data_IF_132349474179
#
_entry.id   IF_132349474179
#
_cell.length_a   1.000
_cell.length_b   1.000
_cell.length_c   1.000
_cell.angle_alpha   90.00
_cell.angle_beta   90.00
_cell.angle_gamma   90.00
#
_symmetry.space_group_name_H-M   'P 1'
#
loop_
_entity.id
_entity.type
_entity.pdbx_description
1 polymer ?
#
# COMPACT_ATOMS: atom_id res chain seq x y z
N UNK A 1 3.94 -37.52 -31.77
CA UNK A 1 4.67 -35.91 -31.58
C UNK A 1 3.32 -34.83 -31.27
N UNK A 2 2.55 -34.64 -31.81
CA UNK A 2 1.43 -34.09 -31.58
C UNK A 2 0.20 -34.29 -30.24
N UNK A 3 0.61 -35.00 -29.15
CA UNK A 3 -0.38 -35.69 -28.23
C UNK A 3 0.64 -35.06 -27.30
N UNK A 4 2.00 -34.72 -27.40
CA UNK A 4 2.70 -34.65 -26.16
C UNK A 4 2.89 -32.54 -26.05
N UNK A 5 2.31 -32.33 -27.33
CA UNK A 5 2.14 -30.76 -27.37
C UNK A 5 1.10 -30.21 -26.56
N UNK A 6 0.04 -31.02 -27.09
CA UNK A 6 -1.35 -30.97 -26.33
C UNK A 6 -1.26 -31.00 -24.61
N UNK A 7 -0.56 -32.16 -24.00
CA UNK A 7 -0.20 -32.16 -22.89
C UNK A 7 0.01 -30.85 -21.88
N UNK A 8 1.76 -30.72 -22.47
CA UNK A 8 2.35 -29.31 -22.42
C UNK A 8 1.73 -27.84 -22.40
N UNK A 9 0.70 -27.76 -23.62
CA UNK A 9 0.10 -26.29 -23.44
C UNK A 9 -1.00 -26.82 -22.10
N UNK A 10 -1.93 -28.03 -21.69
CA UNK A 10 -2.73 -28.09 -20.98
C UNK A 10 -2.05 -27.83 -19.79
N UNK A 11 -0.88 -28.31 -19.13
CA UNK A 11 -0.09 -28.05 -18.04
C UNK A 11 0.16 -26.47 -17.71
N UNK A 12 0.33 -25.83 -18.83
CA UNK A 12 1.04 -24.00 -18.57
C UNK A 12 -0.35 -23.18 -18.17
N UNK A 13 -1.06 -24.01 -18.74
CA UNK A 13 -2.66 -22.93 -18.80
C UNK A 13 -3.54 -23.22 -17.17
N UNK A 14 -2.58 -24.21 -16.50
CA UNK A 14 -3.11 -24.90 -15.03
C UNK A 14 -2.27 -23.93 -13.94
N UNK A 15 -1.12 -23.38 -14.41
CA UNK A 15 0.27 -23.06 -13.76
C UNK A 15 0.06 -21.73 -13.54
N UNK A 16 -1.24 -20.79 -14.00
CA UNK A 16 -1.49 -19.31 -13.81
C UNK A 16 -1.97 -19.34 -12.60
N UNK A 17 -1.81 -19.35 -11.50
CA UNK A 17 -1.60 -18.67 -10.16
C UNK A 17 -2.31 -17.09 -10.57
N UNK A 18 -3.57 -17.14 -10.32
CA UNK A 18 -4.24 -15.55 -10.59
C UNK A 18 -3.70 -15.15 -9.01
N UNK A 19 -2.37 -13.95 -9.86
CA UNK A 19 -2.41 -13.05 -8.68
C UNK A 19 -3.09 -12.03 -8.40
N UNK A 20 -4.27 -11.93 -7.92
CA UNK A 20 -5.23 -10.88 -7.65
C UNK A 20 -4.88 -10.07 -6.95
N UNK A 21 -4.02 -8.86 -7.89
CA UNK A 21 -4.06 -7.61 -6.86
C UNK A 21 -5.47 -7.10 -6.86
N UNK A 22 -6.45 -7.32 -5.71
CA UNK A 22 -7.84 -6.73 -5.40
C UNK A 22 -8.05 -4.94 -5.11
N UNK A 23 -8.96 -4.44 -5.37
CA UNK A 23 -9.50 -3.08 -5.14
C UNK A 23 -9.79 -3.13 -4.10
N UNK A 24 -9.08 -2.37 -3.11
CA UNK A 24 -9.60 -1.82 -1.69
C UNK A 24 -9.69 -0.68 -1.96
N UNK A 25 -11.50 -0.47 -1.36
CA UNK A 25 -12.55 0.37 -1.44
C UNK A 25 -12.59 1.14 -0.26
N UNK A 26 -12.32 0.45 1.13
CA UNK A 26 -12.23 0.64 2.82
C UNK A 26 -11.37 1.76 3.10
N UNK A 27 -10.92 2.87 2.27
CA UNK A 27 -9.50 3.54 3.16
C UNK A 27 -10.54 4.91 3.06
N UNK A 28 -10.02 6.31 3.97
CA UNK A 28 -10.63 7.29 4.46
C UNK A 28 -9.53 7.92 4.81
N UNK A 29 -9.62 9.22 4.12
CA UNK A 29 -8.90 10.63 3.62
C UNK A 29 -8.65 10.76 5.17
N UNK A 30 -7.74 11.28 5.60
CA UNK A 30 -7.54 12.21 7.03
C UNK A 30 -8.21 13.57 7.28
N UNK A 31 -8.31 14.21 8.17
CA UNK A 31 -8.63 15.48 7.87
C UNK A 31 -8.08 16.23 7.57
N UNK A 32 -7.78 17.73 6.91
CA UNK A 32 -6.59 18.71 6.52
C UNK A 32 -5.45 17.84 5.98
N UNK A 33 -5.64 16.72 4.79
CA UNK A 33 -4.83 16.30 3.98
C UNK A 33 -5.00 17.38 2.42
N UNK A 34 -3.94 17.31 2.18
CA UNK A 34 -3.48 18.06 0.56
C UNK A 34 -3.66 17.10 -0.48
N UNK A 35 -3.99 15.80 -0.91
CA UNK A 35 -4.34 14.93 -1.60
C UNK A 35 -5.49 14.14 -2.07
N UNK A 36 -6.01 14.06 -2.92
CA UNK A 36 -7.00 12.97 -3.52
C UNK A 36 -6.04 11.62 -3.80
N UNK A 37 -6.72 10.50 -3.19
CA UNK A 37 -6.11 8.99 -3.63
C UNK A 37 -7.15 8.42 -3.66
N UNK A 38 -6.93 7.49 -5.42
CA UNK A 38 -7.90 6.90 -6.25
C UNK A 38 -6.91 5.52 -6.72
N UNK A 39 -8.27 4.78 -7.35
CA UNK A 39 -7.53 3.12 -7.09
C UNK A 39 -6.48 2.14 -6.48
N UNK A 40 -6.95 2.26 -5.35
CA UNK A 40 -5.95 1.60 -4.35
C UNK A 40 -5.94 0.10 -4.32
N UNK A 41 -5.02 -0.62 -3.96
CA UNK A 41 -4.79 -2.20 -4.17
C UNK A 41 -4.40 -2.76 -3.42
N UNK A 42 -4.20 -4.05 -2.87
CA UNK A 42 -3.24 -4.12 -1.94
C UNK A 42 -3.39 -5.84 -2.74
N UNK A 43 -2.41 -6.50 -2.57
CA UNK A 43 -1.85 -7.11 -2.89
C UNK A 43 -0.49 -8.67 -2.32
N UNK A 44 -1.12 -9.92 -1.54
CA UNK A 44 -2.28 -10.48 -1.83
C UNK A 44 -3.42 -9.47 -1.35
N UNK A 45 -5.05 -9.91 -1.51
CA UNK A 45 -6.15 -9.19 -0.58
C UNK A 45 -7.16 -9.72 -0.97
N UNK A 46 -7.59 -10.90 -1.12
CA UNK A 46 -8.76 -11.32 -1.78
C UNK A 46 -9.85 -11.40 -0.29
N UNK A 47 -9.84 -10.96 0.71
CA UNK A 47 -10.89 -10.14 1.51
C UNK A 47 -11.66 -8.41 1.45
N UNK A 48 -10.97 -8.26 0.23
CA UNK A 48 -10.98 -7.12 -0.68
C UNK A 48 -12.46 -6.78 -1.68
N UNK A 49 -12.66 -8.42 -1.74
CA UNK A 49 -13.73 -8.98 -2.53
C UNK A 49 -14.76 -8.75 -1.89
N UNK A 50 -15.01 -8.80 -0.43
CA UNK A 50 -15.93 -8.83 0.09
C UNK A 50 -15.91 -7.63 1.57
N UNK A 51 -15.05 -6.45 1.14
CA UNK A 51 -15.10 -5.53 1.51
C UNK A 51 -14.22 -5.56 3.37
N UNK A 52 -13.24 -6.31 3.39
CA UNK A 52 -13.05 -6.29 4.59
C UNK A 52 -11.16 -6.31 4.66
N UNK A 53 -10.66 -5.80 5.80
CA UNK A 53 -9.61 -5.95 5.76
C UNK A 53 -8.56 -6.70 5.44
N UNK A 54 -7.64 -6.53 4.70
CA UNK A 54 -6.90 -7.26 4.15
C UNK A 54 -5.79 -8.29 4.92
N UNK A 55 -5.71 -9.57 4.58
CA UNK A 55 -4.79 -10.14 5.90
C UNK A 55 -2.96 -9.65 5.36
N UNK A 56 -2.52 -8.97 6.29
CA UNK A 56 -1.13 -9.40 6.04
C UNK A 56 0.08 -10.47 7.01
N UNK A 57 -0.05 -11.11 6.28
CA UNK A 57 1.21 -12.35 6.85
C UNK A 57 2.58 -12.06 7.27
N UNK A 58 2.70 -12.21 8.61
CA UNK A 58 3.65 -12.12 9.06
C UNK A 58 5.13 -12.78 8.01
N UNK A 59 6.39 -12.36 8.46
CA UNK A 59 7.33 -12.98 7.32
C UNK A 59 7.05 -13.09 6.10
N UNK A 60 6.22 -12.81 5.02
CA UNK A 60 5.89 -11.86 3.84
C UNK A 60 5.97 -10.84 3.51
N UNK A 61 5.99 -10.56 2.41
CA UNK A 61 6.03 -9.10 1.55
C UNK A 61 4.40 -8.84 0.95
N UNK A 62 3.85 -7.94 0.99
CA UNK A 62 2.25 -7.60 0.46
C UNK A 62 2.40 -6.29 -0.28
N UNK A 63 2.37 -5.81 -1.22
CA UNK A 63 2.79 -4.94 -1.97
C UNK A 63 1.06 -4.14 -1.73
N UNK A 64 1.54 -2.65 -2.07
CA UNK A 64 0.36 -1.67 -1.90
C UNK A 64 0.46 -0.64 -3.04
N UNK A 65 -0.51 -0.51 -4.09
CA UNK A 65 -0.22 0.34 -5.15
C UNK A 65 -1.47 1.10 -4.60
N UNK A 66 -1.19 2.16 -5.25
CA UNK A 66 -2.40 3.51 -5.35
C UNK A 66 -2.16 4.79 -6.63
N UNK A 67 -3.07 5.32 -6.74
CA UNK A 67 -3.04 6.67 -7.89
C UNK A 67 -2.98 7.82 -6.53
N UNK A 68 -2.73 8.46 -6.92
CA UNK A 68 -2.49 10.11 -5.80
C UNK A 68 -2.33 11.45 -6.43
N UNK A 69 -2.71 12.27 -6.49
CA UNK A 69 -3.06 13.39 -6.96
C UNK A 69 -2.55 14.50 -6.16
N UNK A 70 -1.48 15.08 -5.55
CA UNK A 70 -1.07 15.86 -4.73
C UNK A 70 -1.53 17.18 -4.61
N UNK A 71 -1.97 18.34 -3.93
CA UNK A 71 -2.26 19.41 -3.97
C UNK A 71 -1.52 20.47 -3.45
N UNK A 72 -0.02 19.93 -3.12
CA UNK A 72 0.94 20.43 -2.96
C UNK A 72 2.12 19.90 -3.71
N UNK A 73 3.52 20.88 -3.61
CA UNK A 73 5.04 20.13 -4.28
C UNK A 73 6.19 19.60 -3.44
N UNK A 74 6.40 18.49 -3.53
CA UNK A 74 8.13 18.48 -2.54
C UNK A 74 8.66 17.81 -3.58
N UNK A 75 9.96 18.50 -3.52
CA UNK A 75 11.53 18.04 -3.79
C UNK A 75 12.20 17.10 -2.97
N UNK A 76 11.88 17.24 -1.95
CA UNK A 76 12.23 15.89 -1.17
C UNK A 76 11.19 15.36 -0.15
N UNK A 77 10.54 14.53 -1.34
CA UNK A 77 9.13 13.97 0.12
C UNK A 77 9.97 12.80 0.74
N UNK A 78 9.43 12.81 1.96
CA UNK A 78 9.32 11.85 2.72
C UNK A 78 8.03 10.83 3.33
N UNK A 79 8.01 9.77 3.89
CA UNK A 79 6.96 8.77 3.67
C UNK A 79 7.08 8.23 4.97
N UNK A 80 5.75 7.66 5.42
CA UNK A 80 6.28 6.73 6.71
C UNK A 80 4.54 6.14 7.12
N UNK A 81 4.45 5.21 7.00
CA UNK A 81 3.23 4.14 7.88
C UNK A 81 3.14 4.23 9.23
N UNK A 82 2.29 4.53 9.79
CA UNK A 82 1.86 4.12 11.15
C UNK A 82 0.48 3.64 11.62
N UNK A 83 0.89 2.54 12.45
CA UNK A 83 -0.31 2.02 13.34
C UNK A 83 -0.96 3.32 13.98
N UNK A 84 -2.10 3.25 14.00
CA UNK A 84 -3.22 4.30 14.39
C UNK A 84 -3.48 3.61 16.22
N UNK A 85 -3.33 4.46 17.00
CA UNK A 85 -3.87 3.80 18.35
C UNK A 85 -4.48 5.35 18.97
N UNK A 86 -5.26 4.98 20.09
CA UNK A 86 -5.99 6.13 20.86
C UNK A 86 -5.12 6.92 21.02
N UNK A 87 -4.13 6.88 22.10
CA UNK A 87 -2.63 7.45 22.59
C UNK A 87 -1.74 8.48 21.54
N UNK A 88 -1.00 7.24 20.70
CA UNK A 88 0.05 7.81 19.64
C UNK A 88 -0.02 6.27 18.84
N UNK A 89 0.14 7.64 17.60
CA UNK A 89 0.61 6.61 16.41
C UNK A 89 1.83 6.18 16.35
N UNK A 90 1.96 4.77 15.94
CA UNK A 90 3.34 3.93 16.03
C UNK A 90 3.51 3.81 14.93
N UNK A 91 5.05 4.19 14.51
CA UNK A 91 5.38 3.78 13.12
C UNK A 91 5.67 2.86 12.73
N UNK A 92 5.98 2.02 11.47
CA UNK A 92 5.12 0.34 11.00
C UNK A 92 6.92 0.44 10.77
N UNK A 93 7.32 -0.63 11.26
CA UNK A 93 8.82 -0.68 11.40
C UNK A 93 9.26 -1.54 9.85
N UNK A 94 10.30 -0.91 9.15
CA UNK A 94 10.98 -1.34 7.69
C UNK A 94 10.47 -0.84 6.58
N UNK A 95 9.61 0.55 6.49
CA UNK A 95 9.76 1.00 5.48
C UNK A 95 10.56 1.84 5.69
N UNK A 96 11.06 2.83 4.11
CA UNK A 96 11.95 3.51 4.03
C UNK A 96 11.49 4.55 4.07
N UNK A 97 12.06 5.63 4.58
CA UNK A 97 11.22 7.18 4.47
C UNK A 97 11.27 7.83 3.22
N UNK A 98 12.65 7.60 2.38
CA UNK A 98 12.74 8.07 1.03
C UNK A 98 11.26 8.21 -0.31
N UNK A 99 10.25 9.03 -0.24
CA UNK A 99 9.16 8.69 -0.75
C UNK A 99 9.76 8.35 -2.44
N UNK A 100 10.79 8.67 -2.35
CA UNK A 100 11.16 8.35 -4.02
C UNK A 100 11.57 7.18 -4.73
N UNK A 101 11.37 6.32 -3.30
CA UNK A 101 11.31 4.71 -3.96
C UNK A 101 10.37 4.13 -4.06
N UNK A 102 9.17 4.79 -3.74
CA UNK A 102 8.16 4.21 -3.90
C UNK A 102 6.77 5.43 -5.34
N UNK A 103 7.24 6.60 -5.37
CA UNK A 103 6.92 7.16 -6.74
C UNK A 103 8.00 7.93 -7.20
N UNK A 104 7.54 8.40 -8.35
CA UNK A 104 8.44 9.56 -9.06
C UNK A 104 8.89 10.96 -8.63
N UNK A 105 10.14 11.64 -8.27
CA UNK A 105 10.38 12.76 -7.81
C UNK A 105 10.36 13.48 -8.47
N UNK A 106 10.55 14.99 -8.26
CA UNK A 106 9.74 15.54 -7.54
C UNK A 106 8.45 15.59 -7.68
N UNK A 107 7.33 15.32 -6.08
CA UNK A 107 6.04 15.22 -6.33
C UNK A 107 5.40 16.92 -6.98
N UNK A 108 4.82 16.53 -7.80
CA UNK A 108 4.30 17.69 -8.38
C UNK A 108 2.84 18.15 -8.30
N UNK A 109 2.82 19.02 -8.07
CA UNK A 109 1.19 19.52 -7.61
C UNK A 109 0.47 19.57 -8.64
N UNK A 110 -0.94 19.23 -8.75
CA UNK A 110 -2.02 19.05 -9.22
C UNK A 110 -1.52 17.75 -10.12
N UNK A 111 -0.87 17.14 -10.49
CA UNK A 111 -0.25 16.10 -11.32
C UNK A 111 -0.59 14.55 -10.64
N UNK A 112 -1.29 13.79 -11.18
CA UNK A 112 -1.61 12.59 -11.02
C UNK A 112 0.00 11.47 -10.98
N UNK A 113 0.26 10.80 -9.83
CA UNK A 113 1.62 10.49 -10.07
C UNK A 113 0.77 8.72 -9.09
N UNK A 114 2.09 7.51 -9.03
CA UNK A 114 1.82 6.30 -8.63
C UNK A 114 2.61 5.88 -8.06
N UNK A 115 1.91 5.55 -6.44
CA UNK A 115 3.15 5.12 -5.64
C UNK A 115 2.34 3.76 -5.87
N UNK A 116 3.68 2.59 -5.54
CA UNK A 116 4.07 1.65 -5.40
C UNK A 116 4.89 1.31 -4.13
N UNK A 117 4.66 0.12 -3.37
CA UNK A 117 5.82 -0.29 -1.86
C UNK A 117 5.14 -2.07 -1.69
N UNK A 118 6.13 -2.45 -1.47
CA UNK A 118 6.07 -3.80 -0.78
C UNK A 118 6.59 -3.26 0.57
N UNK A 119 5.63 -4.23 1.47
CA UNK A 119 5.53 -4.01 3.06
C UNK A 119 6.01 -5.43 3.55
N UNK A 120 6.85 -5.57 4.10
CA UNK A 120 7.61 -6.71 5.07
C UNK A 120 7.02 -7.05 6.37
N UNK A 121 6.17 -7.47 7.14
CA UNK A 121 5.94 -7.86 7.88
C UNK A 121 6.78 -8.69 8.70
N UNK A 122 7.80 -7.82 10.02
CA UNK A 122 8.56 -8.58 10.59
C UNK A 122 7.66 -9.74 11.64
N UNK A 123 8.19 -10.72 11.52
CA UNK A 123 7.51 -12.07 12.67
C UNK A 123 7.90 -11.29 13.92
N UNK A 124 7.16 -11.27 15.15
CA UNK A 124 6.94 -11.32 16.57
C UNK A 124 7.27 -9.87 16.69
N UNK A 125 7.19 -9.02 15.91
CA UNK A 125 7.06 -7.35 16.09
C UNK A 125 6.00 -7.02 16.39
N UNK A 126 4.62 -7.40 15.36
CA UNK A 126 3.54 -6.87 15.31
C UNK A 126 2.62 -8.20 16.75
N UNK A 127 1.33 -7.45 17.28
CA UNK A 127 0.62 -8.65 17.76
C UNK A 127 -0.61 -8.53 16.31
N UNK A 128 -1.01 -9.70 16.64
CA UNK A 128 -1.95 -10.77 15.21
C UNK A 128 -3.54 -9.82 15.92
N UNK A 129 -3.50 -8.88 14.96
CA UNK A 129 -5.18 -8.19 15.43
C UNK A 129 -5.05 -7.33 14.44
N UNK A 130 -6.54 -6.46 14.63
CA UNK A 130 -6.67 -5.60 13.31
C UNK A 130 -6.08 -4.04 13.37
N UNK A 131 -5.42 -3.36 12.31
CA UNK A 131 -4.72 -2.15 12.71
C UNK A 131 -5.17 -1.54 11.55
N UNK A 132 -5.51 0.08 11.85
CA UNK A 132 -5.81 0.96 11.10
C UNK A 132 -4.75 1.69 10.55
N UNK A 133 -4.26 1.64 9.27
CA UNK A 133 -2.65 2.05 8.96
C UNK A 133 -3.33 3.68 8.27
N UNK A 134 -2.14 4.04 9.23
CA UNK A 134 -2.11 5.79 8.47
C UNK A 134 -0.89 6.08 7.75
N UNK A 135 -1.47 5.74 6.31
CA UNK A 135 -0.27 6.86 5.10
C UNK A 135 -0.24 8.37 5.32
N UNK A 136 1.34 8.40 5.61
CA UNK A 136 1.75 10.15 5.22
C UNK A 136 2.42 10.10 4.54
N UNK A 137 2.63 11.17 3.37
CA UNK A 137 3.24 12.24 2.40
C UNK A 137 3.58 13.18 2.91
N UNK A 138 4.84 13.59 2.86
CA UNK A 138 5.45 15.48 3.03
C UNK A 138 6.23 15.37 2.72
N UNK A 139 6.99 16.95 2.69
CA UNK A 139 8.05 18.10 1.82
C UNK A 139 8.95 17.60 3.32
N UNK A 140 10.22 17.22 3.16
CA UNK A 140 11.09 17.69 4.75
C UNK A 140 10.87 19.36 4.94
N UNK A 141 11.20 20.17 4.06
CA UNK A 141 11.19 21.42 4.50
C UNK A 141 9.88 21.99 4.67
N UNK A 142 9.05 21.25 4.53
CA UNK A 142 7.40 21.68 4.79
C UNK A 142 6.45 20.85 4.96
N UNK A 143 5.99 20.55 6.68
CA UNK A 143 5.07 20.11 7.03
C UNK A 143 4.33 20.24 7.17
N UNK A 144 3.43 21.79 7.03
CA UNK A 144 2.46 21.35 6.74
C UNK A 144 1.42 21.46 6.02
N UNK A 145 1.79 20.72 4.86
CA UNK A 145 1.00 20.29 3.20
C UNK A 145 1.44 18.81 3.44
N UNK A 146 0.55 17.95 3.29
CA UNK A 146 1.11 16.49 3.89
C UNK A 146 -0.38 15.92 2.70
N UNK A 147 0.15 14.88 2.18
CA UNK A 147 -0.97 13.83 1.84
C UNK A 147 -1.46 12.44 2.81
N UNK A 148 -2.16 12.29 3.27
CA UNK A 148 -2.77 11.55 4.61
C UNK A 148 -4.17 10.61 4.28
N UNK A 149 -4.22 9.40 4.32
CA UNK A 149 -5.11 8.41 4.19
C UNK A 149 -5.01 7.31 5.13
N UNK A 150 -6.20 6.75 5.55
CA UNK A 150 -6.13 5.12 6.34
C UNK A 150 -6.15 4.39 5.85
N UNK A 151 -6.02 2.90 5.62
CA UNK A 151 -6.94 1.68 5.64
C UNK A 151 -6.49 0.55 7.02
N UNK A 152 -7.45 -0.52 6.86
CA UNK A 152 -7.42 -1.25 7.71
C UNK A 152 -7.25 -2.83 7.49
N UNK A 153 -6.07 -3.06 8.36
CA UNK A 153 -5.55 -4.60 7.71
C UNK A 153 -5.61 -5.16 8.82
N UNK A 154 -4.91 -6.44 8.61
CA UNK A 154 -5.26 -7.65 9.99
C UNK A 154 -3.79 -8.20 9.67
N UNK A 155 -3.04 -8.22 11.00
CA UNK A 155 -2.10 -9.03 10.90
C UNK A 155 -2.13 -10.49 11.34
N UNK A 156 -1.06 -11.54 10.78
CA UNK A 156 -1.95 -12.65 10.37
C UNK A 156 -0.56 -13.66 11.02
#
# INVERSE_FOLDING_TARGET
MAVFVITLIALMLAASTAVNAERVYSYRMCPNTDCEVYDMFIDPCPEAQYNRACAWPENSNTSVAFIYKPEFGAHFPRTQLYAETFLTDFPFLGINTNACLYTSCPVVKDTQQYWLFDLFVPPKKYVKTHYTIKFMLWDIFNNHQQCCFTFDVKIV
#
